data_IF_989215926085
#
_entry.id   IF_989215926085
#
_cell.length_a   1.000
_cell.length_b   1.000
_cell.length_c   1.000
_cell.angle_alpha   90.00
_cell.angle_beta   90.00
_cell.angle_gamma   90.00
#
_symmetry.space_group_name_H-M   'P 1'
#
loop_
_entity.id
_entity.type
_entity.pdbx_description
1 polymer ?
#
# COMPACT_ATOMS: atom_id res chain seq x y z
N UNK A 1 7.00 -61.99 -0.95
CA UNK A 1 7.46 -60.39 -1.25
C UNK A 1 6.40 -58.90 -0.89
N UNK A 2 5.19 -59.95 -0.94
CA UNK A 2 4.03 -58.50 -0.95
C UNK A 2 3.93 -58.31 0.60
N UNK A 3 4.06 -58.67 1.75
CA UNK A 3 4.30 -58.16 2.90
C UNK A 3 5.04 -57.12 3.10
N UNK A 4 6.21 -57.54 2.45
CA UNK A 4 6.94 -56.54 3.56
C UNK A 4 7.25 -54.74 2.59
N UNK A 5 6.46 -54.56 1.76
CA UNK A 5 6.18 -53.36 0.86
C UNK A 5 4.97 -52.33 1.50
N UNK A 6 4.35 -53.19 2.29
CA UNK A 6 3.07 -52.85 3.16
C UNK A 6 3.58 -51.63 4.22
N UNK A 7 5.03 -52.51 5.14
CA UNK A 7 5.23 -51.89 6.16
C UNK A 7 6.35 -50.67 5.87
N UNK A 8 6.71 -50.80 4.80
CA UNK A 8 7.59 -49.43 4.52
C UNK A 8 6.53 -48.10 4.18
N UNK A 9 5.85 -48.27 3.52
CA UNK A 9 4.89 -47.48 3.08
C UNK A 9 3.84 -46.50 4.13
N UNK A 10 3.63 -47.64 5.25
CA UNK A 10 2.83 -46.85 6.41
C UNK A 10 3.91 -46.37 7.05
N UNK A 11 5.04 -46.44 7.31
CA UNK A 11 5.89 -45.97 8.38
C UNK A 11 6.50 -44.83 7.81
N UNK A 12 7.21 -44.46 6.58
CA UNK A 12 7.19 -43.22 5.88
C UNK A 12 5.86 -42.38 5.66
N UNK A 13 4.63 -42.79 5.71
CA UNK A 13 3.36 -42.11 5.60
C UNK A 13 3.25 -41.81 7.23
N UNK A 14 3.27 -41.95 8.62
CA UNK A 14 3.25 -41.89 9.66
C UNK A 14 4.83 -41.05 10.07
N UNK A 15 5.78 -41.12 9.12
CA UNK A 15 6.84 -39.89 9.77
C UNK A 15 6.26 -39.24 9.27
N UNK A 16 5.74 -38.61 7.85
CA UNK A 16 5.80 -37.32 7.83
C UNK A 16 4.55 -36.68 7.53
N UNK A 17 3.87 -37.72 8.42
CA UNK A 17 2.46 -37.25 9.12
C UNK A 17 3.23 -36.52 10.83
N UNK A 18 3.95 -37.26 11.32
CA UNK A 18 4.66 -36.88 12.24
C UNK A 18 5.59 -35.30 12.61
N UNK A 19 6.16 -35.75 11.07
CA UNK A 19 6.40 -34.32 10.81
C UNK A 19 5.81 -32.97 10.64
N UNK A 20 4.68 -33.06 9.77
CA UNK A 20 4.40 -32.45 9.57
C UNK A 20 3.09 -31.74 10.90
N UNK A 21 2.98 -32.57 11.59
CA UNK A 21 2.52 -32.35 12.82
C UNK A 21 3.51 -31.07 13.85
N UNK A 22 4.85 -31.94 14.18
CA UNK A 22 5.80 -31.15 14.39
C UNK A 22 5.82 -30.10 14.38
N UNK A 23 5.99 -29.70 12.30
CA UNK A 23 6.02 -28.31 12.22
C UNK A 23 5.00 -27.58 12.35
N UNK A 24 3.50 -28.40 12.48
CA UNK A 24 2.57 -27.24 12.89
C UNK A 24 2.89 -26.59 14.21
N UNK A 25 3.52 -27.19 14.72
CA UNK A 25 3.81 -26.48 16.31
C UNK A 25 4.96 -25.47 16.24
N UNK A 26 5.23 -25.31 15.24
CA UNK A 26 5.97 -24.46 14.83
C UNK A 26 5.44 -23.24 13.69
N UNK A 27 4.26 -23.40 13.67
CA UNK A 27 3.85 -22.19 12.29
C UNK A 27 3.56 -22.90 11.45
N UNK A 28 4.35 -24.10 10.28
CA UNK A 28 4.50 -24.46 9.40
C UNK A 28 3.55 -25.54 9.18
N UNK A 29 2.25 -24.65 8.59
CA UNK A 29 0.68 -25.87 8.76
C UNK A 29 0.80 -26.45 7.18
N UNK A 30 0.05 -27.38 6.84
CA UNK A 30 0.02 -28.02 5.61
C UNK A 30 -0.28 -26.84 4.28
N UNK A 31 -1.33 -26.25 4.94
CA UNK A 31 -1.68 -24.79 3.95
C UNK A 31 -0.42 -24.13 3.60
N UNK A 32 0.58 -24.07 4.65
CA UNK A 32 1.54 -23.18 4.02
C UNK A 32 2.59 -23.91 3.62
N UNK A 33 2.82 -25.34 3.53
CA UNK A 33 3.15 -25.76 2.45
C UNK A 33 3.15 -25.79 1.38
N UNK A 34 2.10 -25.69 0.93
CA UNK A 34 1.11 -26.08 0.01
C UNK A 34 1.51 -25.12 -0.77
N UNK A 35 0.77 -23.75 -0.35
CA UNK A 35 0.80 -22.32 -0.61
C UNK A 35 2.04 -21.71 -0.97
N UNK A 36 3.10 -21.83 -0.19
CA UNK A 36 4.73 -21.13 0.01
C UNK A 36 5.32 -21.69 -1.46
N UNK A 37 4.88 -22.39 -2.49
CA UNK A 37 5.78 -22.04 -3.78
C UNK A 37 5.03 -20.91 -4.62
N UNK A 38 3.80 -21.09 -4.39
CA UNK A 38 3.38 -20.22 -5.80
C UNK A 38 3.40 -18.82 -5.01
N UNK A 39 2.97 -18.44 -3.36
CA UNK A 39 3.25 -17.17 -3.12
C UNK A 39 4.92 -17.06 -2.83
N UNK A 40 5.90 -17.47 -3.05
CA UNK A 40 7.15 -17.23 -3.05
C UNK A 40 7.54 -16.30 -4.35
N UNK A 41 6.97 -17.15 -5.73
CA UNK A 41 7.24 -17.28 -6.76
C UNK A 41 6.31 -15.65 -7.24
N UNK A 42 5.04 -15.69 -6.87
CA UNK A 42 4.31 -14.33 -6.71
C UNK A 42 5.16 -13.06 -6.29
N UNK A 43 5.55 -13.18 -4.94
CA UNK A 43 6.42 -12.01 -4.76
C UNK A 43 7.56 -11.90 -5.37
N UNK A 44 8.30 -13.08 -5.88
CA UNK A 44 9.42 -13.01 -6.31
C UNK A 44 9.47 -11.89 -7.84
N UNK A 45 8.36 -12.29 -8.37
CA UNK A 45 8.10 -11.79 -9.64
C UNK A 45 7.35 -10.42 -9.67
N UNK A 46 6.67 -10.11 -9.07
CA UNK A 46 5.80 -9.08 -8.57
C UNK A 46 6.40 -7.69 -7.66
N UNK A 47 7.18 -8.11 -6.77
CA UNK A 47 7.93 -6.96 -6.30
C UNK A 47 9.59 -7.07 -7.32
N UNK A 48 10.11 -7.87 -7.83
CA UNK A 48 11.39 -7.53 -8.72
C UNK A 48 10.96 -6.99 -9.82
N UNK A 49 9.77 -7.26 -10.50
CA UNK A 49 9.07 -6.25 -11.65
C UNK A 49 9.16 -5.16 -11.14
N UNK A 50 7.98 -4.25 -10.45
CA UNK A 50 8.24 -3.42 -9.63
C UNK A 50 9.40 -2.55 -9.60
N UNK A 51 10.13 -3.01 -8.41
CA UNK A 51 11.63 -2.27 -8.08
C UNK A 51 12.46 -2.05 -9.33
N UNK A 52 12.05 -3.20 -10.53
CA UNK A 52 12.81 -2.62 -11.43
C UNK A 52 12.44 -1.66 -12.57
N UNK A 53 11.35 -1.84 -13.23
CA UNK A 53 10.78 -1.29 -14.04
C UNK A 53 9.74 0.09 -13.21
N UNK A 54 9.53 0.25 -12.13
CA UNK A 54 8.50 1.30 -11.79
C UNK A 54 9.55 2.35 -11.01
N UNK A 55 10.16 1.43 -10.01
CA UNK A 55 11.64 2.25 -9.31
C UNK A 55 12.80 2.65 -9.62
N UNK A 56 13.00 1.54 -10.74
CA UNK A 56 14.45 1.72 -11.74
C UNK A 56 15.48 1.23 -10.67
N UNK A 57 15.46 0.48 -9.78
CA UNK A 57 16.61 -0.32 -9.18
C UNK A 57 17.47 -1.13 -9.86
N UNK A 58 18.58 -0.72 -9.41
CA UNK A 58 19.42 -2.22 -9.91
C UNK A 58 18.58 -3.68 -9.53
N UNK A 59 19.08 -5.01 -10.50
CA UNK A 59 18.64 -6.08 -10.50
C UNK A 59 19.10 -6.64 -8.88
N UNK A 60 19.98 -6.38 -8.50
CA UNK A 60 21.25 -6.77 -7.19
C UNK A 60 20.32 -5.89 -6.31
N UNK A 61 20.05 -4.72 -6.06
CA UNK A 61 19.45 -3.97 -5.23
C UNK A 61 18.01 -4.50 -4.76
N UNK A 62 17.38 -4.64 -5.65
CA UNK A 62 15.91 -5.49 -5.86
C UNK A 62 16.07 -6.74 -5.57
N UNK A 63 16.96 -7.78 -5.96
CA UNK A 63 17.05 -9.20 -4.91
C UNK A 63 17.37 -8.54 -3.48
N UNK A 64 18.27 -7.90 -3.18
CA UNK A 64 18.69 -8.17 -1.54
C UNK A 64 17.54 -7.77 -1.01
N UNK A 65 16.69 -6.71 -1.71
CA UNK A 65 15.60 -5.84 -0.79
C UNK A 65 14.38 -7.74 -0.80
N UNK A 66 14.41 -8.11 -1.65
CA UNK A 66 13.34 -9.29 -1.78
C UNK A 66 13.73 -10.44 -0.78
N UNK A 67 15.16 -10.64 -0.66
CA UNK A 67 15.83 -11.25 0.59
C UNK A 67 15.25 -10.89 1.81
N UNK A 68 15.64 -10.17 2.30
CA UNK A 68 15.05 -8.87 3.43
C UNK A 68 13.57 -9.34 3.94
N UNK A 69 12.56 -9.65 3.03
CA UNK A 69 11.56 -9.56 2.90
C UNK A 69 11.26 -11.08 3.56
N UNK A 70 11.91 -12.36 2.84
CA UNK A 70 11.93 -13.66 3.74
C UNK A 70 12.63 -14.06 3.19
N UNK A 71 14.12 -15.29 3.68
CA UNK A 71 15.14 -16.03 3.63
C UNK A 71 14.49 -16.76 2.63
N UNK A 72 13.47 -17.39 2.64
CA UNK A 72 13.05 -18.57 1.13
C UNK A 72 12.89 -17.60 0.09
N UNK A 73 13.32 -16.37 0.24
CA UNK A 73 13.18 -16.01 -1.81
C UNK A 73 14.68 -16.15 -1.88
N UNK A 74 15.62 -16.08 -1.48
CA UNK A 74 17.02 -16.51 -1.89
C UNK A 74 17.26 -17.95 -3.13
N UNK A 75 15.89 -18.27 -2.39
CA UNK A 75 16.05 -19.98 -3.03
C UNK A 75 15.34 -19.80 -4.63
N UNK A 76 15.06 -18.43 -4.70
CA UNK A 76 14.45 -18.51 -6.33
C UNK A 76 15.01 -18.76 -7.12
N UNK A 77 14.73 -18.88 -8.15
CA UNK A 77 15.70 -18.43 -9.77
C UNK A 77 14.98 -17.54 -10.28
N UNK A 78 15.04 -16.39 -10.64
CA UNK A 78 14.45 -15.87 -11.48
C UNK A 78 15.66 -14.81 -12.61
N UNK A 79 14.61 -15.08 -13.59
CA UNK A 79 14.70 -14.32 -15.06
C UNK A 79 14.20 -13.14 -15.57
N UNK A 80 15.05 -12.18 -16.12
CA UNK A 80 14.49 -10.97 -16.52
C UNK A 80 14.52 -11.23 -18.05
N UNK A 81 13.43 -10.62 -18.54
CA UNK A 81 12.81 -10.38 -20.13
C UNK A 81 13.30 -8.92 -20.36
N UNK A 82 14.36 -8.36 -20.44
CA UNK A 82 14.35 -7.10 -20.93
C UNK A 82 13.10 -6.47 -22.03
N UNK A 83 12.99 -6.92 -23.20
CA UNK A 83 11.94 -7.06 -23.95
C UNK A 83 10.92 -6.71 -23.86
N UNK A 84 10.41 -8.01 -23.09
CA UNK A 84 9.28 -7.82 -23.08
C UNK A 84 9.01 -7.22 -21.52
N UNK A 85 10.18 -6.42 -20.99
CA UNK A 85 9.40 -5.73 -19.75
C UNK A 85 9.10 -7.06 -18.24
N UNK A 86 9.45 -8.21 -18.47
CA UNK A 86 8.98 -9.42 -17.61
C UNK A 86 9.72 -9.96 -16.86
N UNK A 87 9.47 -9.99 -15.58
CA UNK A 87 10.35 -10.72 -14.67
C UNK A 87 9.54 -12.00 -14.30
N UNK A 88 10.49 -13.47 -14.55
CA UNK A 88 9.74 -14.45 -14.26
C UNK A 88 10.83 -14.83 -12.72
N UNK A 89 9.78 -15.90 -12.02
CA UNK A 89 10.11 -16.38 -10.57
C UNK A 89 9.50 -17.43 -10.68
N UNK A 90 11.27 -18.74 -10.28
CA UNK A 90 10.86 -20.11 -10.26
C UNK A 90 11.00 -20.61 -9.02
N UNK A 91 10.93 -21.54 -8.09
CA UNK A 91 11.21 -22.19 -6.71
C UNK A 91 11.20 -23.83 -6.99
N UNK A 92 12.72 -24.11 -7.44
CA UNK A 92 13.07 -25.49 -7.53
C UNK A 92 12.20 -26.29 -8.80
N UNK A 93 11.87 -25.54 -9.93
CA UNK A 93 10.69 -26.10 -10.80
C UNK A 93 9.33 -26.26 -10.02
N UNK A 94 9.26 -26.37 -9.08
CA UNK A 94 7.47 -26.80 -8.28
C UNK A 94 6.35 -25.50 -8.64
N UNK A 95 6.97 -24.46 -9.51
CA UNK A 95 5.90 -23.48 -9.99
C UNK A 95 7.06 -22.31 -10.45
N UNK A 96 6.15 -21.60 -11.37
CA UNK A 96 6.67 -20.91 -12.16
C UNK A 96 5.44 -19.56 -12.31
N UNK A 97 6.04 -18.45 -11.71
CA UNK A 97 5.03 -17.32 -12.23
C UNK A 97 6.08 -15.89 -13.04
N UNK A 98 4.92 -15.27 -13.49
CA UNK A 98 5.77 -14.31 -14.06
C UNK A 98 4.86 -12.74 -13.78
N UNK A 99 5.83 -11.90 -14.47
CA UNK A 99 4.69 -10.45 -13.80
C UNK A 99 5.41 -9.53 -15.02
N UNK A 100 4.72 -8.88 -15.62
CA UNK A 100 4.67 -8.00 -16.94
C UNK A 100 4.73 -6.48 -16.62
N UNK A 101 5.26 -5.86 -16.60
CA UNK A 101 5.36 -4.27 -16.45
C UNK A 101 4.58 -3.27 -17.67
N UNK A 102 3.66 -2.71 -17.33
CA UNK A 102 2.77 -1.65 -18.31
C UNK A 102 3.12 -0.25 -18.07
N UNK A 103 3.44 0.29 -19.06
CA UNK A 103 3.79 2.00 -19.05
C UNK A 103 2.11 2.72 -18.06
N UNK A 104 3.05 3.51 -17.16
CA UNK A 104 1.61 4.07 -16.41
C UNK A 104 0.71 3.10 -15.28
N UNK A 105 0.69 1.85 -15.99
CA UNK A 105 -0.16 1.08 -15.17
C UNK A 105 0.45 0.43 -14.23
N UNK A 106 2.23 -0.25 -13.96
CA UNK A 106 2.92 -0.89 -13.58
C UNK A 106 3.50 -2.11 -13.53
N UNK A 107 3.66 -2.61 -13.06
CA UNK A 107 3.72 -4.58 -13.01
C UNK A 107 2.12 -5.34 -12.01
N UNK A 108 2.31 -6.46 -12.29
CA UNK A 108 1.81 -7.35 -12.11
C UNK A 108 1.38 -8.67 -12.16
N UNK A 109 1.54 -9.94 -11.58
CA UNK A 109 1.12 -11.23 -11.57
C UNK A 109 0.74 -11.41 -12.92
N UNK A 110 1.15 -11.94 -13.84
CA UNK A 110 0.61 -12.41 -15.30
C UNK A 110 -0.57 -13.75 -14.63
N UNK A 111 -1.69 -13.63 -15.27
CA UNK A 111 -2.74 -14.96 -15.44
C UNK A 111 -3.36 -14.74 -16.28
N UNK A 112 -3.20 -15.78 -17.14
CA UNK A 112 -4.19 -16.36 -18.56
C UNK A 112 -5.46 -16.00 -18.61
N UNK A 113 -6.27 -15.28 -19.25
CA UNK A 113 -7.54 -14.80 -19.81
C UNK A 113 -7.58 -13.46 -18.72
N UNK A 114 -6.79 -12.86 -18.51
CA UNK A 114 -6.64 -11.32 -17.80
C UNK A 114 -6.09 -10.10 -19.12
N UNK A 115 -6.47 -10.25 -19.73
CA UNK A 115 -5.75 -9.17 -20.83
C UNK A 115 -6.08 -7.50 -21.15
N UNK A 116 -6.88 -7.17 -19.88
CA UNK A 116 -7.34 -5.71 -19.53
C UNK A 116 -6.25 -4.98 -19.22
N UNK A 117 -5.40 -5.06 -18.46
CA UNK A 117 -4.59 -4.08 -18.23
C UNK A 117 -3.37 -3.59 -19.59
N UNK A 118 -2.87 -3.87 -20.76
CA UNK A 118 -2.79 -3.16 -21.75
C UNK A 118 -3.84 -1.82 -22.39
N UNK A 119 -5.38 -2.22 -21.69
CA UNK A 119 -6.21 -1.27 -22.35
C UNK A 119 -5.99 -0.09 -21.22
N UNK A 120 -6.04 -0.27 -20.11
CA UNK A 120 -5.91 0.71 -18.75
C UNK A 120 -4.93 1.90 -19.14
N UNK A 121 -3.77 1.51 -19.79
CA UNK A 121 -2.72 2.14 -20.28
C UNK A 121 -3.06 3.07 -20.94
N UNK A 122 -3.62 2.80 -22.07
CA UNK A 122 -3.80 4.03 -23.14
C UNK A 122 -4.90 5.20 -21.94
N UNK A 123 -5.87 4.89 -21.09
CA UNK A 123 -6.08 6.11 -19.79
C UNK A 123 -5.11 6.67 -19.57
N UNK A 124 -4.45 6.25 -19.20
CA UNK A 124 -2.64 7.03 -18.53
C UNK A 124 -2.59 8.47 -19.78
N UNK A 125 -2.74 9.81 -18.84
CA UNK A 125 -1.87 10.48 -19.63
C UNK A 125 -0.89 10.45 -20.13
N UNK A 126 -0.26 10.84 -21.33
CA UNK A 126 1.07 10.60 -21.33
C UNK A 126 1.53 12.29 -20.52
N UNK A 127 3.24 11.85 -20.37
CA UNK A 127 3.66 12.96 -19.24
C UNK A 127 3.59 14.32 -20.54
N UNK A 128 2.90 15.17 -19.67
CA UNK A 128 2.63 16.82 -20.46
C UNK A 128 4.03 17.18 -20.15
N UNK A 129 5.18 17.34 -21.28
CA UNK A 129 6.03 18.30 -21.44
C UNK A 129 5.52 19.47 -21.79
N UNK A 130 5.33 20.57 -20.58
CA UNK A 130 4.50 21.90 -20.48
C UNK A 130 5.71 22.80 -21.06
N UNK A 131 5.66 23.07 -22.20
CA UNK A 131 6.64 24.14 -22.45
C UNK A 131 6.11 25.08 -22.99
N UNK A 132 4.65 25.47 -22.32
CA UNK A 132 4.54 26.87 -23.05
C UNK A 132 2.97 26.68 -22.02
N UNK A 133 3.39 27.60 -20.60
CA UNK A 133 2.73 28.32 -19.93
C UNK A 133 3.43 29.18 -18.54
N UNK A 134 3.94 30.18 -18.93
CA UNK A 134 4.60 30.89 -18.06
C UNK A 134 3.40 31.83 -17.36
N UNK A 135 2.42 31.25 -17.07
CA UNK A 135 1.68 31.70 -15.90
C UNK A 135 1.03 30.55 -14.85
N UNK A 136 1.69 29.14 -14.58
CA UNK A 136 0.64 28.77 -13.65
C UNK A 136 2.49 27.92 -12.69
N UNK A 137 1.97 28.17 -11.65
CA UNK A 137 3.45 28.12 -10.82
C UNK A 137 3.69 26.80 -11.06
N UNK A 138 4.93 26.72 -11.32
CA UNK A 138 5.86 25.80 -11.06
C UNK A 138 5.59 25.03 -9.85
N UNK A 139 6.30 25.80 -8.88
CA UNK A 139 6.28 25.28 -7.51
C UNK A 139 5.16 23.70 -6.88
N UNK A 140 5.98 23.40 -6.04
CA UNK A 140 5.21 22.44 -5.17
C UNK A 140 3.96 23.17 -4.00
N UNK A 141 2.83 22.58 -3.87
CA UNK A 141 2.42 21.30 -4.43
C UNK A 141 1.97 20.65 -5.63
N UNK A 142 1.63 21.92 -7.00
CA UNK A 142 1.38 21.89 -7.78
C UNK A 142 2.31 20.62 -8.77
N UNK A 143 3.31 21.49 -9.03
CA UNK A 143 4.50 20.39 -9.82
C UNK A 143 5.76 20.72 -8.64
N UNK A 144 7.03 19.90 -9.56
CA UNK A 144 8.11 19.60 -8.61
C UNK A 144 8.82 20.94 -8.12
N UNK A 145 9.47 22.11 -8.65
CA UNK A 145 10.19 23.27 -8.20
C UNK A 145 9.79 23.26 -6.65
N UNK A 146 11.15 22.94 -6.37
CA UNK A 146 11.29 23.42 -4.92
C UNK A 146 12.41 25.00 -4.94
N UNK A 147 11.77 25.89 -3.95
CA UNK A 147 12.82 27.19 -3.32
C UNK A 147 12.65 27.39 -2.30
N UNK A 148 12.30 26.53 -1.34
CA UNK A 148 11.76 26.91 -0.08
C UNK A 148 12.54 25.96 0.89
N UNK A 149 13.65 25.56 0.51
CA UNK A 149 14.53 24.60 1.51
C UNK A 149 15.21 25.56 2.50
N UNK A 150 14.93 25.11 3.93
CA UNK A 150 15.64 25.29 5.23
C UNK A 150 16.59 24.92 5.30
N UNK A 151 17.96 25.85 5.78
CA UNK A 151 19.60 24.89 5.87
C UNK A 151 19.41 23.62 6.91
N UNK A 152 18.95 24.33 8.06
CA UNK A 152 19.01 23.99 9.35
C UNK A 152 18.40 23.09 9.21
N UNK A 153 16.81 22.57 8.56
CA UNK A 153 16.25 21.62 8.23
C UNK A 153 16.65 20.54 8.06
N UNK A 154 17.13 20.84 6.45
CA UNK A 154 18.19 20.07 5.86
C UNK A 154 19.49 19.87 6.42
N UNK A 155 19.89 20.44 6.84
CA UNK A 155 20.85 19.52 7.73
C UNK A 155 20.73 18.38 8.75
N UNK A 156 19.35 18.74 9.90
CA UNK A 156 19.17 17.96 10.37
C UNK A 156 18.46 16.49 9.48
N UNK A 157 17.85 16.48 8.74
CA UNK A 157 17.07 15.04 7.84
C UNK A 157 18.24 14.51 7.13
N UNK A 158 19.16 15.21 6.80
CA UNK A 158 20.58 14.58 6.19
C UNK A 158 21.18 13.76 7.04
N UNK A 159 21.29 13.95 8.25
CA UNK A 159 22.07 13.64 9.30
C UNK A 159 21.44 12.12 10.03
N UNK A 160 19.69 12.52 9.84
CA UNK A 160 18.89 11.74 10.32
C UNK A 160 19.08 10.17 9.02
N UNK A 161 18.95 10.59 8.28
CA UNK A 161 18.99 9.63 6.77
C UNK A 161 20.04 9.03 7.04
N UNK A 162 21.80 9.59 7.25
CA UNK A 162 22.69 9.17 7.59
C UNK A 162 23.01 8.16 8.50
N UNK A 163 22.24 8.47 9.92
CA UNK A 163 22.31 7.43 11.60
C UNK A 163 21.31 6.48 10.96
N UNK A 164 20.13 6.54 10.24
CA UNK A 164 19.02 5.58 9.88
C UNK A 164 20.18 4.63 9.50
N UNK A 165 20.82 4.52 8.12
CA UNK A 165 21.49 4.07 7.30
C UNK A 165 22.58 3.45 7.82
N UNK A 166 23.21 4.35 8.08
CA UNK A 166 24.49 3.41 9.45
C UNK A 166 24.10 2.45 10.89
N UNK A 167 22.48 2.70 10.96
CA UNK A 167 21.91 1.44 11.81
C UNK A 167 20.94 0.90 10.48
N UNK A 168 20.74 0.33 9.71
CA UNK A 168 20.39 -0.57 8.66
C UNK A 168 18.89 -0.37 8.53
N UNK A 169 18.79 0.58 8.94
CA UNK A 169 17.00 1.17 9.09
C UNK A 169 16.65 1.27 7.68
N UNK A 170 17.66 1.03 6.86
CA UNK A 170 16.97 1.23 5.24
C UNK A 170 16.71 2.97 4.61
N UNK A 171 16.39 3.81 5.12
CA UNK A 171 16.00 4.60 4.77
C UNK A 171 16.19 5.45 3.49
N UNK A 172 15.28 5.32 2.30
CA UNK A 172 15.25 5.91 1.47
C UNK A 172 15.18 7.29 0.87
N UNK A 173 14.26 7.96 1.65
CA UNK A 173 13.84 9.24 1.45
C UNK A 173 12.60 10.08 2.77
N UNK A 174 13.13 10.94 3.12
CA UNK A 174 12.70 11.56 3.86
C UNK A 174 12.40 13.17 3.59
N UNK A 175 11.19 13.60 3.80
CA UNK A 175 10.39 14.67 3.12
C UNK A 175 10.07 15.44 4.73
N UNK A 176 10.13 16.97 4.56
CA UNK A 176 9.49 17.85 5.51
C UNK A 176 9.10 18.65 5.47
N UNK A 177 7.46 19.09 4.90
CA UNK A 177 6.78 20.04 4.32
C UNK A 177 6.18 20.29 5.53
N UNK A 178 6.29 22.20 5.47
CA UNK A 178 5.37 23.58 6.63
C UNK A 178 5.04 24.54 5.91
N UNK A 179 3.54 24.61 6.04
CA UNK A 179 3.13 25.97 5.70
C UNK A 179 2.80 25.71 3.81
N UNK A 180 2.56 24.44 3.63
CA UNK A 180 2.13 24.53 2.06
C UNK A 180 3.72 24.11 1.24
N UNK A 181 4.92 24.15 1.93
CA UNK A 181 6.21 24.44 1.35
C UNK A 181 7.17 23.28 2.42
N UNK A 182 8.06 22.40 0.92
CA UNK A 182 8.96 21.78 1.48
C UNK A 182 10.29 22.24 2.43
N UNK A 183 10.29 22.11 3.19
CA UNK A 183 11.44 22.46 4.02
C UNK A 183 12.57 21.62 3.93
N UNK A 184 12.93 20.41 3.61
CA UNK A 184 14.02 19.55 3.60
C UNK A 184 13.35 18.26 2.70
N UNK A 185 14.39 18.04 1.78
CA UNK A 185 14.65 16.55 1.24
C UNK A 185 15.94 15.84 1.55
N UNK A 186 15.67 14.75 1.85
CA UNK A 186 17.38 13.68 1.94
C UNK A 186 16.42 12.44 1.35
N UNK A 187 17.76 11.42 0.34
CA UNK A 187 17.42 10.69 -0.68
C UNK A 187 18.62 9.69 -0.09
N UNK A 188 18.09 8.60 0.01
CA UNK A 188 19.78 7.23 -0.26
C UNK A 188 19.20 6.06 -0.82
N UNK A 189 20.13 5.30 -1.11
CA UNK A 189 20.48 3.99 -1.23
C UNK A 189 19.69 4.43 -3.00
N UNK A 190 20.21 5.36 -3.71
CA UNK A 190 19.65 5.41 -4.79
C UNK A 190 18.52 5.77 -5.59
N UNK A 191 17.85 6.04 -4.80
CA UNK A 191 16.29 6.63 -4.68
C UNK A 191 16.84 8.46 -4.84
N UNK A 192 15.97 9.36 -5.06
CA UNK A 192 16.21 10.48 -5.39
C UNK A 192 14.57 11.35 -5.27
N UNK A 193 14.50 12.64 -5.99
CA UNK A 193 13.59 13.13 -5.97
C UNK A 193 11.92 12.82 -6.68
N UNK A 194 12.49 12.15 -7.60
CA UNK A 194 11.73 11.95 -8.75
C UNK A 194 11.28 9.96 -8.71
N UNK A 195 12.01 9.48 -7.46
CA UNK A 195 11.97 7.72 -7.64
C UNK A 195 10.86 7.68 -7.09
N UNK A 196 9.65 6.66 -7.37
CA UNK A 196 8.64 6.17 -7.16
C UNK A 196 8.63 5.33 -6.39
N UNK A 197 8.68 5.17 -5.58
CA UNK A 197 9.01 4.16 -3.78
C UNK A 197 7.42 3.70 -3.73
N UNK A 198 7.80 2.16 -3.09
CA UNK A 198 6.21 1.42 -2.29
C UNK A 198 6.28 2.15 -1.38
N UNK A 199 4.48 2.48 -1.26
CA UNK A 199 3.63 3.11 0.15
C UNK A 199 3.70 1.96 0.65
N UNK A 200 3.21 0.36 0.33
CA UNK A 200 2.81 -0.40 0.92
C UNK A 200 1.36 -0.31 1.34
N UNK A 201 0.78 -0.36 2.28
CA UNK A 201 -0.07 0.16 3.03
C UNK A 201 -0.95 1.45 3.20
N UNK A 202 0.02 2.51 2.86
CA UNK A 202 0.26 3.94 2.79
C UNK A 202 -0.83 3.75 1.42
N UNK A 203 -1.37 2.62 0.21
CA UNK A 203 -2.27 3.62 -0.52
C UNK A 203 -4.18 3.21 -0.03
N UNK A 204 -3.92 2.81 0.93
CA UNK A 204 -5.08 2.71 1.97
C UNK A 204 -5.94 4.21 1.78
N UNK A 205 -4.65 4.96 2.52
CA UNK A 205 -5.33 6.27 2.89
C UNK A 205 -5.75 7.35 1.46
N UNK A 206 -4.88 6.78 0.21
CA UNK A 206 -5.65 7.64 -1.07
C UNK A 206 -6.54 6.64 -1.37
N UNK A 207 -6.57 5.45 -1.27
CA UNK A 207 -7.99 4.70 -1.76
C UNK A 207 -9.51 5.52 -0.99
N UNK A 208 -9.12 5.40 0.58
CA UNK A 208 -10.37 6.65 1.17
C UNK A 208 -10.38 8.02 0.30
N UNK A 209 -9.51 8.36 0.25
CA UNK A 209 -9.37 10.06 -0.29
C UNK A 209 -10.34 9.97 -1.59
N UNK A 210 -10.06 8.84 -2.85
CA UNK A 210 -10.60 8.31 -4.29
C UNK A 210 -12.20 8.55 -3.42
N UNK A 211 -12.18 7.54 -2.55
CA UNK A 211 -13.53 7.69 -2.50
C UNK A 211 -14.47 9.04 -1.12
N UNK A 212 -13.97 9.87 -0.91
CA UNK A 212 -14.04 10.98 -0.54
C UNK A 212 -14.35 11.75 -1.66
N UNK A 213 -13.55 12.01 -2.61
CA UNK A 213 -14.10 12.55 -3.99
C UNK A 213 -15.19 12.05 -4.58
N UNK A 214 -15.71 10.82 -4.48
CA UNK A 214 -16.85 10.27 -5.12
C UNK A 214 -18.32 10.48 -4.37
N UNK A 215 -18.07 10.88 -2.89
CA UNK A 215 -19.36 11.46 -2.16
C UNK A 215 -18.90 12.60 -2.14
N UNK A 216 -17.94 13.44 -2.86
CA UNK A 216 -18.08 14.97 -2.15
C UNK A 216 -18.54 15.65 -3.89
N UNK A 217 -18.85 14.80 -5.29
CA UNK A 217 -19.16 14.01 -6.34
C UNK A 217 -20.49 14.40 -6.17
N UNK A 218 -21.15 13.42 -5.19
CA UNK A 218 -22.72 12.84 -5.23
C UNK A 218 -22.98 11.58 -5.74
N UNK A 219 -21.41 11.10 -6.38
CA UNK A 219 -21.60 9.76 -7.31
C UNK A 219 -21.39 8.56 -5.95
N UNK A 220 -21.28 8.49 -4.56
CA UNK A 220 -21.35 7.54 -3.89
C UNK A 220 -22.05 8.34 -1.81
N UNK A 221 -22.43 7.31 -1.68
CA UNK A 221 -23.18 7.60 -0.47
C UNK A 221 -22.22 6.26 0.29
N UNK A 222 -21.38 7.46 1.62
CA UNK A 222 -20.50 6.12 2.46
C UNK A 222 -21.37 5.70 3.51
N UNK A 223 -21.89 6.51 3.99
CA UNK A 223 -22.50 6.02 5.19
C UNK A 223 -23.91 4.77 4.38
N UNK A 224 -23.68 4.71 3.61
CA UNK A 224 -24.84 3.46 2.91
C UNK A 224 -24.06 2.34 2.73
N UNK A 225 -24.78 1.07 3.33
CA UNK A 225 -24.55 0.05 2.83
C UNK A 225 -23.94 -0.49 1.07
N UNK A 226 -22.97 -1.20 0.91
CA UNK A 226 -22.12 -1.38 -0.14
C UNK A 226 -22.59 -1.57 -1.32
N UNK A 227 -23.59 -2.17 -1.09
CA UNK A 227 -24.83 -3.00 -1.96
C UNK A 227 -24.51 -3.92 -3.07
N UNK A 228 -23.01 -4.33 -2.49
CA UNK A 228 -22.41 -5.26 -3.37
C UNK A 228 -23.39 -6.65 -3.38
N UNK A 229 -23.56 -7.15 -5.28
CA UNK A 229 -24.41 -8.16 -5.24
C UNK A 229 -23.76 -9.46 -4.83
N UNK A 230 -22.74 -9.75 -4.06
CA UNK A 230 -21.64 -11.14 -3.58
C UNK A 230 -22.41 -10.54 -2.11
N UNK A 231 -22.83 -10.05 -1.86
CA UNK A 231 -22.85 -9.80 0.09
C UNK A 231 -24.92 -9.97 -0.09
N UNK A 232 -25.59 -9.60 -1.04
CA UNK A 232 -27.03 -9.14 -0.90
C UNK A 232 -27.68 -10.16 -0.20
N UNK A 233 -27.14 -11.84 -0.37
CA UNK A 233 -28.26 -12.29 0.18
C UNK A 233 -27.33 -12.99 1.75
N UNK A 234 -27.29 -12.22 2.50
CA UNK A 234 -26.64 -12.52 3.53
C UNK A 234 -26.07 -11.39 4.30
N UNK A 235 -25.61 -11.67 6.03
CA UNK A 235 -25.61 -11.06 7.01
C UNK A 235 -24.11 -9.67 6.41
N UNK A 236 -23.38 -9.97 5.32
CA UNK A 236 -22.87 -8.55 4.74
C UNK A 236 -23.39 -7.74 3.85
N UNK A 237 -24.80 -7.81 3.61
CA UNK A 237 -25.54 -6.95 3.20
C UNK A 237 -25.86 -5.69 4.19
N UNK A 238 -25.47 -5.91 5.71
CA UNK A 238 -25.46 -4.76 6.16
C UNK A 238 -23.95 -4.12 6.01
N UNK A 239 -22.70 -4.31 5.77
CA UNK A 239 -21.83 -3.49 6.20
C UNK A 239 -21.83 -2.34 4.74
N UNK A 240 -21.32 -1.17 5.86
CA UNK A 240 -21.44 0.54 5.09
C UNK A 240 -19.91 0.32 4.50
N UNK A 241 -20.21 1.23 4.07
CA UNK A 241 -18.59 2.02 3.44
C UNK A 241 -18.08 2.35 4.21
N UNK A 242 -18.21 3.02 5.55
CA UNK A 242 -17.89 3.64 6.92
C UNK A 242 -17.73 2.19 7.43
N UNK A 243 -18.16 0.96 7.46
CA UNK A 243 -17.87 -0.10 8.14
C UNK A 243 -16.49 -0.43 8.10
N UNK A 244 -16.10 -0.38 6.19
CA UNK A 244 -15.02 -0.53 5.68
C UNK A 244 -14.38 0.13 5.97
N UNK A 245 -14.35 1.52 5.63
CA UNK A 245 -13.20 2.44 6.12
C UNK A 245 -12.90 2.50 7.40
N UNK A 246 -13.34 2.14 8.64
CA UNK A 246 -12.65 2.15 9.74
C UNK A 246 -12.74 1.08 10.00
N UNK A 247 -12.12 -0.06 9.17
CA UNK A 247 -11.46 -1.72 9.38
C UNK A 247 -12.23 -2.19 10.62
N UNK A 248 -13.97 -1.95 10.29
CA UNK A 248 -15.01 -2.53 11.62
C UNK A 248 -15.97 -3.23 10.64
N UNK A 249 -15.95 -4.19 8.94
CA UNK A 249 -16.68 -4.33 8.36
C UNK A 249 -17.15 -5.81 9.08
N UNK A 250 -16.25 -6.36 9.73
CA UNK A 250 -16.62 -7.87 10.63
C UNK A 250 -15.66 -9.31 9.33
N UNK A 251 -15.49 -8.77 8.41
CA UNK A 251 -14.97 -9.47 7.42
C UNK A 251 -14.09 -10.84 8.58
N UNK A 252 -13.96 -12.35 7.63
CA UNK A 252 -12.81 -12.89 8.47
C UNK A 252 -11.68 -12.68 7.62
N UNK A 253 -10.91 -11.75 7.80
CA UNK A 253 -9.73 -11.69 6.99
C UNK A 253 -8.72 -11.46 7.81
N UNK A 254 -7.41 -13.04 7.67
CA UNK A 254 -6.22 -12.86 8.15
C UNK A 254 -5.29 -11.83 7.40
N UNK A 255 -4.54 -10.67 7.90
CA UNK A 255 -3.37 -10.08 7.82
C UNK A 255 -2.12 -10.87 8.14
N UNK A 256 -2.01 -11.87 8.66
CA UNK A 256 -0.35 -12.45 8.86
C UNK A 256 -0.09 -12.89 7.14
N UNK A 257 1.14 -12.74 7.09
CA UNK A 257 1.83 -12.59 5.66
C UNK A 257 2.88 -13.57 5.44
N UNK A 258 2.02 -15.08 6.36
CA UNK A 258 2.80 -16.23 5.86
C UNK A 258 1.74 -17.18 4.92
N UNK A 259 2.79 -17.71 3.91
CA UNK A 259 2.15 -18.83 2.90
C UNK A 259 1.01 -19.29 3.17
N UNK A 260 -0.01 -19.10 2.65
CA UNK A 260 -1.36 -19.70 2.68
C UNK A 260 -2.33 -18.79 3.66
N UNK A 261 -1.79 -17.82 4.26
CA UNK A 261 -2.59 -16.59 4.90
C UNK A 261 -3.38 -15.59 3.71
N UNK A 262 -4.76 -15.04 3.78
CA UNK A 262 -5.70 -14.33 3.29
C UNK A 262 -4.40 -13.06 2.67
N UNK A 263 -3.86 -12.35 3.02
CA UNK A 263 -3.02 -11.27 2.79
C UNK A 263 -1.97 -11.81 1.64
N UNK A 264 -1.45 -13.04 1.60
CA UNK A 264 -0.22 -13.35 0.75
C UNK A 264 -0.88 -14.12 -0.57
N UNK A 265 -2.04 -14.81 -0.12
CA UNK A 265 -2.59 -15.82 -1.19
C UNK A 265 -3.57 -14.22 -2.19
N UNK A 266 -4.33 -13.74 -1.31
CA UNK A 266 -5.04 -12.19 -2.12
C UNK A 266 -3.82 -11.40 -2.98
N UNK A 267 -2.66 -11.08 -2.36
CA UNK A 267 -1.44 -10.23 -3.11
C UNK A 267 -0.96 -11.01 -4.42
N UNK A 268 -0.21 -11.90 -3.78
CA UNK A 268 0.42 -12.91 -4.94
C UNK A 268 -0.24 -14.12 -5.24
N UNK A 269 -0.92 -14.57 -5.12
CA UNK A 269 -1.85 -15.76 -5.55
C UNK A 269 -3.20 -15.57 -6.41
N UNK A 270 -3.77 -14.40 -6.19
CA UNK A 270 -4.92 -14.21 -6.94
C UNK A 270 -4.83 -13.24 -7.88
N UNK A 271 -5.78 -13.29 -9.35
CA UNK A 271 -6.09 -12.80 -10.51
C UNK A 271 -6.33 -11.29 -9.96
N UNK A 272 -7.63 -11.91 -9.06
CA UNK A 272 -8.40 -10.14 -8.48
C UNK A 272 -8.33 -10.13 -7.28
N UNK A 273 -8.04 -9.36 -6.42
CA UNK A 273 -7.46 -9.07 -4.97
C UNK A 273 -8.91 -8.43 -4.51
N UNK A 274 -9.69 -8.03 -5.03
CA UNK A 274 -11.14 -7.32 -4.59
C UNK A 274 -12.01 -9.06 -4.35
N UNK A 275 -12.10 -9.70 -5.33
CA UNK A 275 -12.50 -10.71 -5.59
C UNK A 275 -12.62 -12.04 -4.61
N UNK A 276 -11.10 -12.11 -4.25
CA UNK A 276 -10.83 -12.72 -3.27
C UNK A 276 -11.37 -12.91 -1.71
N UNK A 277 -11.33 -11.32 -1.71
CA UNK A 277 -11.94 -10.84 -0.61
C UNK A 277 -13.33 -10.86 -0.24
N UNK A 278 -14.06 -10.57 -1.04
CA UNK A 278 -15.79 -10.93 -1.22
C UNK A 278 -15.92 -12.25 -1.36
N UNK A 279 -15.54 -13.01 -1.46
CA UNK A 279 -15.78 -14.43 -0.86
C UNK A 279 -15.47 -14.86 0.27
N UNK A 280 -14.66 -13.90 1.18
CA UNK A 280 -14.18 -14.01 2.82
C UNK A 280 -16.30 -13.76 3.79
N UNK A 281 -16.37 -15.29 4.28
CA UNK A 281 -17.67 -15.13 5.02
C UNK A 281 -17.35 -13.48 6.17
N UNK A 282 -18.57 -12.88 6.60
CA UNK A 282 -18.56 -12.62 8.15
C UNK A 282 -18.40 -13.63 9.27
N UNK A 283 -17.61 -12.91 10.13
CA UNK A 283 -17.34 -13.12 11.47
C UNK A 283 -18.00 -12.50 12.61
N UNK A 284 -17.96 -11.43 12.78
CA UNK A 284 -18.51 -10.37 13.67
C UNK A 284 -19.76 -9.27 12.95
N UNK A 285 -20.05 -8.66 13.46
CA UNK A 285 -21.45 -7.56 13.49
C UNK A 285 -20.42 -6.23 12.73
N UNK A 286 -21.18 -5.82 11.98
CA UNK A 286 -20.01 -4.32 11.43
C UNK A 286 -20.28 -3.05 12.56
N UNK A 287 -19.11 -2.78 12.30
CA UNK A 287 -18.95 -1.54 13.24
C UNK A 287 -18.54 -1.88 15.01
N UNK A 288 -18.33 -2.97 15.29
CA UNK A 288 -18.16 -3.53 16.68
C UNK A 288 -16.73 -4.11 16.87
N UNK A 289 -16.04 -4.52 16.07
CA UNK A 289 -14.61 -5.00 16.10
C UNK A 289 -13.89 -4.62 14.98
N UNK A 290 -12.67 -3.68 14.90
CA UNK A 290 -11.39 -3.62 14.32
C UNK A 290 -10.84 -4.68 14.22
N UNK A 291 -10.34 -5.39 12.80
CA UNK A 291 -9.57 -6.23 12.27
C UNK A 291 -8.65 -5.48 10.82
N UNK A 292 -7.85 -4.73 10.98
CA UNK A 292 -6.86 -5.05 9.91
C UNK A 292 -6.57 -5.24 8.97
N UNK A 293 -7.17 -4.82 7.45
CA UNK A 293 -7.31 -5.62 6.65
C UNK A 293 -6.94 -5.12 5.40
N UNK A 294 -5.74 -5.47 4.76
CA UNK A 294 -5.58 -5.47 3.13
C UNK A 294 -6.58 -5.04 2.28
N UNK A 295 -7.26 -6.73 2.69
CA UNK A 295 -7.99 -7.06 1.94
C UNK A 295 -9.59 -6.02 1.90
N UNK A 296 -9.99 -5.41 3.05
CA UNK A 296 -10.85 -4.55 3.43
C UNK A 296 -10.83 -3.08 2.62
N UNK A 297 -9.17 -3.04 2.18
CA UNK A 297 -9.16 -1.80 1.15
C UNK A 297 -8.99 -2.15 -0.30
N UNK A 298 -9.14 -3.47 -0.55
CA UNK A 298 -9.43 -3.60 -1.80
C UNK A 298 -10.51 -3.75 -2.22
N UNK A 299 -11.65 -4.01 -1.46
CA UNK A 299 -13.31 -4.15 -1.46
C UNK A 299 -13.15 -2.27 -1.68
N UNK A 300 -12.79 -1.69 -0.69
CA UNK A 300 -13.01 0.00 -0.93
C UNK A 300 -12.88 0.14 -2.46
N UNK A 301 -11.51 -0.39 -3.06
CA UNK A 301 -11.34 0.31 -4.15
C UNK A 301 -12.15 -0.31 -5.32
N UNK A 302 -12.56 -1.26 -5.00
CA UNK A 302 -13.59 -2.34 -6.20
C UNK A 302 -15.31 -1.37 -6.15
N UNK A 303 -15.45 -0.20 -4.65
CA UNK A 303 -16.66 0.26 -4.74
C UNK A 303 -16.12 1.21 -5.31
N UNK A 304 -15.03 1.87 -5.57
CA UNK A 304 -14.70 2.93 -6.52
C UNK A 304 -15.09 2.80 -7.39
N UNK A 305 -14.04 1.41 -8.28
CA UNK A 305 -14.46 0.96 -9.87
C UNK A 305 -16.02 0.97 -10.17
N UNK A 306 -17.12 0.62 -9.07
CA UNK A 306 -18.24 -0.46 -9.10
C UNK A 306 -19.10 1.56 -9.80
N UNK A 307 -18.59 2.17 -8.67
CA UNK A 307 -19.30 3.79 -8.64
C UNK A 307 -19.18 4.48 -10.04
N UNK A 308 -17.97 4.32 -10.76
CA UNK A 308 -17.75 4.83 -12.07
C UNK A 308 -17.87 3.99 -13.30
N UNK A 309 -18.33 2.54 -13.20
CA UNK A 309 -18.69 1.60 -14.19
C UNK A 309 -17.67 0.63 -14.35
N UNK A 310 -16.47 0.54 -13.83
CA UNK A 310 -15.55 -0.46 -13.79
C UNK A 310 -14.10 0.29 -13.79
N UNK A 311 -12.94 -0.87 -13.95
CA UNK A 311 -11.86 -0.44 -14.32
C UNK A 311 -11.09 0.56 -14.89
N UNK A 312 -11.43 0.75 -16.48
CA UNK A 312 -11.53 1.46 -17.21
C UNK A 312 -11.83 2.86 -16.54
N UNK A 313 -13.06 3.23 -16.30
CA UNK A 313 -13.54 4.44 -16.08
C UNK A 313 -12.85 4.91 -14.91
N UNK A 314 -13.09 4.06 -13.87
CA UNK A 314 -11.77 4.35 -12.43
C UNK A 314 -10.22 4.63 -12.75
N UNK A 315 -9.86 4.40 -13.77
CA UNK A 315 -8.60 4.61 -13.92
C UNK A 315 -8.54 5.88 -14.28
N UNK A 316 -9.86 6.46 -15.62
CA UNK A 316 -9.49 7.26 -16.22
C UNK A 316 -9.97 8.73 -15.31
N UNK A 317 -10.94 8.27 -14.06
CA UNK A 317 -11.14 9.24 -12.87
C UNK A 317 -9.83 9.38 -11.67
N UNK A 318 -9.19 8.51 -12.06
CA UNK A 318 -8.17 8.47 -10.93
C UNK A 318 -7.15 9.25 -11.58
N UNK A 319 -6.69 9.05 -12.65
CA UNK A 319 -6.01 10.15 -13.82
C UNK A 319 -6.26 11.42 -13.64
N UNK A 320 -7.83 12.10 -13.98
CA UNK A 320 -7.72 13.34 -13.91
C UNK A 320 -8.15 13.62 -12.91
N UNK A 321 -9.23 13.21 -12.01
CA UNK A 321 -9.87 13.82 -10.90
C UNK A 321 -9.03 13.53 -9.22
N UNK A 322 -8.00 12.87 -9.39
CA UNK A 322 -7.28 12.41 -8.63
C UNK A 322 -5.98 12.58 -8.31
N UNK A 323 -5.25 12.56 -8.98
CA UNK A 323 -3.20 12.51 -9.78
C UNK A 323 -3.00 13.40 -9.98
N UNK A 324 -3.85 14.21 -10.94
CA UNK A 324 -3.75 15.41 -11.94
C UNK A 324 -4.49 16.57 -10.82
N UNK A 325 -5.04 16.39 -9.79
CA UNK A 325 -5.82 17.40 -8.93
C UNK A 325 -4.62 17.08 -7.60
N UNK A 326 -3.86 16.17 -7.16
CA UNK A 326 -2.92 15.99 -6.33
C UNK A 326 -1.58 16.85 -6.63
N UNK A 327 -1.39 17.03 -7.87
CA UNK A 327 -0.44 17.38 -8.58
C UNK A 327 0.54 15.84 -8.43
N UNK A 328 0.43 15.30 -8.58
CA UNK A 328 1.25 13.75 -8.75
C UNK A 328 1.95 13.60 -9.67
N UNK A 329 3.44 13.65 -9.90
CA UNK A 329 4.48 13.46 -10.46
C UNK A 329 4.82 12.36 -10.97
N UNK A 330 5.29 11.52 -9.84
CA UNK A 330 6.16 10.25 -10.14
C UNK A 330 5.23 9.25 -9.19
N UNK A 331 4.16 9.08 -9.67
CA UNK A 331 3.04 7.98 -9.14
C UNK A 331 3.03 7.14 -9.97
N UNK A 332 2.69 5.94 -9.88
CA UNK A 332 2.18 4.79 -10.25
C UNK A 332 1.65 3.88 -9.65
N UNK A 333 0.11 3.85 -9.56
CA UNK A 333 -0.96 2.91 -9.01
C UNK A 333 -1.15 1.68 -9.54
N UNK A 334 -0.73 0.82 -9.03
CA UNK A 334 -0.55 -0.60 -9.36
C UNK A 334 -2.14 -1.40 -9.39
N UNK A 335 -2.13 -2.25 -10.86
CA UNK A 335 -3.48 -2.71 -10.77
C UNK A 335 -3.23 -4.29 -10.67
N UNK A 336 -3.79 -5.48 -10.08
CA UNK A 336 -3.95 -7.00 -10.40
C UNK A 336 -4.45 -7.31 -11.54
N UNK A 337 -4.44 -8.49 -12.21
CA UNK A 337 -4.80 -9.23 -13.05
C UNK A 337 -5.90 -8.84 -13.69
N UNK A 338 -7.16 -8.93 -13.21
CA UNK A 338 -8.57 -8.04 -13.27
C UNK A 338 -8.56 -6.54 -13.33
N UNK A 339 -7.02 -5.86 -13.47
CA UNK A 339 -7.37 -5.22 -14.02
C UNK A 339 -8.00 -3.62 -12.51
N UNK A 340 -8.09 -4.33 -11.73
CA UNK A 340 -8.70 -3.14 -10.52
C UNK A 340 -7.34 -2.79 -9.50
N UNK A 341 -7.43 -1.53 -8.95
CA UNK A 341 -6.16 -1.17 -7.93
C UNK A 341 -5.70 -2.13 -7.07
N UNK A 342 -4.66 -2.17 -7.07
CA UNK A 342 -4.37 -2.84 -5.22
C UNK A 342 -4.30 -1.71 -4.35
N UNK A 343 -5.32 -1.41 -3.82
CA UNK A 343 -5.51 -0.07 -3.05
C UNK A 343 -5.47 -0.46 -1.34
N UNK A 344 -5.17 -1.60 -1.43
CA UNK A 344 -4.66 -1.88 0.04
C UNK A 344 -2.52 -1.65 0.25
N UNK A 345 -2.28 -1.24 -1.26
CA UNK A 345 -0.44 -1.63 -0.94
C UNK A 345 0.30 -1.51 -2.21
N UNK A 346 -0.44 -0.80 -3.39
CA UNK A 346 0.41 -0.71 -4.61
C UNK A 346 0.31 0.84 -5.22
N UNK A 347 0.76 1.59 -4.56
CA UNK A 347 1.06 2.79 -4.66
C UNK A 347 2.63 2.82 -4.55
N UNK A 348 3.27 3.46 -5.72
CA UNK A 348 4.15 3.21 -6.46
C UNK A 348 4.59 5.44 -6.18
N UNK A 349 5.02 6.05 -5.32
CA UNK A 349 5.15 7.40 -5.78
C UNK A 349 6.54 7.84 -4.97
N UNK A 350 6.92 9.03 -5.65
CA UNK A 350 8.13 9.83 -5.07
C UNK A 350 7.69 10.36 -3.63
N UNK A 351 8.51 10.99 -2.77
CA UNK A 351 8.39 11.24 -1.87
C UNK A 351 7.47 12.95 -1.59
N UNK A 352 7.54 13.50 -2.56
CA UNK A 352 6.93 14.62 -2.60
C UNK A 352 5.54 14.52 -3.35
N UNK A 353 5.56 12.79 -3.67
CA UNK A 353 3.83 13.02 -3.90
C UNK A 353 3.14 12.37 -2.75
N UNK A 354 3.56 11.38 -1.73
CA UNK A 354 3.52 11.07 -0.64
C UNK A 354 3.08 12.45 0.15
N UNK A 355 3.96 13.25 0.01
CA UNK A 355 3.76 14.35 0.95
C UNK A 355 2.25 15.43 -0.01
N UNK A 356 1.91 15.04 -1.14
CA UNK A 356 0.77 15.81 -1.37
C UNK A 356 -0.25 14.95 -0.97
N UNK A 357 -0.20 13.45 -0.56
CA UNK A 357 -1.68 13.47 -0.04
C UNK A 357 -1.61 13.20 1.32
N UNK A 358 -0.21 13.97 1.96
CA UNK A 358 -0.64 14.17 2.97
C UNK A 358 -0.96 15.87 3.58
N UNK A 359 -0.62 16.54 2.65
CA UNK A 359 -1.45 18.03 2.51
C UNK A 359 -2.40 18.18 2.18
N UNK A 360 -3.05 17.58 1.50
CA UNK A 360 -4.31 17.93 1.38
C UNK A 360 -5.43 17.31 2.14
N UNK A 361 -4.67 16.29 3.29
CA UNK A 361 -5.47 15.90 4.31
C UNK A 361 -5.06 17.06 5.54
N UNK A 362 -4.44 17.47 5.69
CA UNK A 362 -3.67 18.72 6.41
C UNK A 362 -4.52 20.02 5.81
N UNK A 363 -4.95 20.01 4.74
CA UNK A 363 -5.93 20.80 3.78
C UNK A 363 -7.19 20.95 3.95
N UNK A 364 -7.61 20.05 4.33
CA UNK A 364 -9.18 19.38 5.11
C UNK A 364 -9.50 19.24 3.52
N UNK A 365 -8.83 18.54 2.58
CA UNK A 365 -9.91 18.43 1.14
C UNK A 365 -9.28 19.43 0.29
N UNK A 366 -8.50 20.53 0.30
CA UNK A 366 -7.95 21.81 -0.55
C UNK A 366 -6.66 21.54 -0.77
N UNK A 367 -6.49 21.30 -2.37
CA UNK A 367 -4.92 21.47 -2.76
C UNK A 367 -5.06 22.21 -4.08
N UNK A 368 -3.86 22.64 -4.49
CA UNK A 368 -3.36 23.60 -5.49
C UNK A 368 -5.46 24.33 -5.84
N UNK A 369 -6.00 24.31 -5.08
CA UNK A 369 -7.21 25.54 -5.12
C UNK A 369 -8.47 24.88 -5.58
N UNK A 370 -8.03 23.64 -5.67
CA UNK A 370 -9.20 22.47 -5.74
C UNK A 370 -9.70 21.84 -5.07
N UNK A 371 -10.89 21.20 -4.41
CA UNK A 371 -11.36 21.01 -3.37
C UNK A 371 -11.68 19.19 -3.49
N UNK A 372 -11.01 18.41 -3.23
CA UNK A 372 -11.19 17.12 -3.70
C UNK A 372 -12.22 16.34 -2.74
N UNK A 373 -12.63 16.75 -0.97
CA UNK A 373 -13.48 16.63 0.15
C UNK A 373 -13.79 17.60 0.87
N UNK A 374 -14.58 17.19 1.28
CA UNK A 374 -15.36 18.56 2.42
C UNK A 374 -14.43 18.31 3.63
N UNK A 375 -14.18 19.42 4.49
CA UNK A 375 -13.41 19.69 5.80
C UNK A 375 -14.22 18.58 6.30
N UNK A 376 -15.36 18.30 6.78
CA UNK A 376 -16.58 17.66 7.33
C UNK A 376 -15.91 15.71 7.62
N UNK A 377 -15.71 15.86 5.89
CA UNK A 377 -15.50 14.27 5.87
C UNK A 377 -13.43 13.97 6.04
N UNK A 378 -12.99 15.01 6.14
CA UNK A 378 -11.72 15.12 6.80
C UNK A 378 -11.84 14.65 8.93
N UNK A 379 -12.61 16.07 9.22
CA UNK A 379 -12.95 15.49 10.63
C UNK A 379 -13.31 14.34 11.03
N UNK A 380 -13.97 13.30 10.24
CA UNK A 380 -14.69 12.28 10.68
C UNK A 380 -13.72 10.87 10.59
N UNK A 381 -13.09 11.33 8.99
CA UNK A 381 -11.62 10.49 8.67
C UNK A 381 -10.00 10.18 9.98
N UNK A 382 -10.65 11.17 10.41
CA UNK A 382 -9.71 11.41 11.52
C UNK A 382 -9.83 11.57 12.87
N UNK A 383 -10.92 11.07 12.94
CA UNK A 383 -11.96 10.58 14.90
C UNK A 383 -11.28 9.37 14.93
N UNK A 384 -11.64 9.15 16.29
CA UNK A 384 -11.36 7.00 16.10
C UNK A 384 -13.02 6.49 15.70
N UNK A 385 -12.79 5.32 15.60
CA UNK A 385 -13.86 4.16 15.35
C UNK A 385 -14.21 3.73 16.56
N UNK A 386 -15.77 3.17 16.36
CA UNK A 386 -16.59 2.39 17.69
C UNK A 386 -16.06 1.39 18.46
N UNK A 387 -15.55 0.48 17.78
CA UNK A 387 -14.76 -0.60 18.43
C UNK A 387 -14.04 -0.87 19.47
N UNK A 388 -14.12 -1.62 20.34
CA UNK A 388 -13.85 -1.95 21.64
C UNK A 388 -12.11 -2.17 21.71
N UNK A 389 -12.04 -2.72 20.82
CA UNK A 389 -10.24 -3.24 20.96
C UNK A 389 -9.33 -2.67 20.10
N UNK A 390 -9.59 -1.27 19.31
CA UNK A 390 -8.51 -0.54 18.78
C UNK A 390 -9.32 0.79 17.62
N UNK A 391 -9.88 1.47 19.04
CA UNK A 391 -10.37 2.91 18.67
C UNK A 391 -9.40 3.74 17.90
N UNK A 392 -8.16 4.11 17.97
CA UNK A 392 -7.16 4.65 17.33
C UNK A 392 -7.01 4.49 15.83
N UNK A 393 -7.86 4.36 15.20
CA UNK A 393 -7.79 4.16 13.71
C UNK A 393 -9.15 4.86 13.04
N UNK A 394 -9.09 5.95 11.94
CA UNK A 394 -10.48 6.40 11.43
C UNK A 394 -10.56 6.06 9.87
N UNK A 395 -10.70 6.34 8.69
CA UNK A 395 -10.82 6.30 7.51
C UNK A 395 -9.41 5.89 6.74
N UNK A 396 -8.77 4.65 7.35
CA UNK A 396 -7.89 4.45 6.68
C UNK A 396 -7.10 5.16 6.77
N UNK A 397 -6.55 5.49 8.12
CA UNK A 397 -5.68 6.54 8.95
C UNK A 397 -5.43 6.35 10.46
N UNK A 398 -4.05 5.41 10.45
CA UNK A 398 -3.89 5.88 11.84
C UNK A 398 -4.00 6.68 12.86
N UNK A 399 -4.41 6.56 14.32
CA UNK A 399 -4.71 8.45 14.72
C UNK A 399 -3.82 7.92 15.88
N UNK A 400 -3.20 9.39 16.43
CA UNK A 400 -2.36 9.34 17.42
C UNK A 400 -3.11 9.30 18.81
N UNK A 401 -3.73 10.01 19.23
CA UNK A 401 -4.87 9.76 20.18
C UNK A 401 -6.24 8.97 19.73
N UNK A 402 -6.82 8.37 20.21
CA UNK A 402 -8.01 7.34 20.84
C UNK A 402 -7.94 5.89 21.75
N UNK A 403 -6.84 5.48 21.93
CA UNK A 403 -6.38 4.63 23.03
C UNK A 403 -6.05 5.22 24.65
N UNK A 404 -6.26 4.30 25.00
CA UNK A 404 -5.76 4.63 26.54
C UNK A 404 -4.58 5.41 26.50
N UNK A 405 -3.27 5.01 25.18
CA UNK A 405 -2.19 5.63 25.08
C UNK A 405 -1.99 6.28 23.73
N UNK A 406 -1.10 7.58 23.75
CA UNK A 406 -0.99 7.79 22.85
C UNK A 406 -0.22 6.90 21.96
N UNK A 407 -0.36 7.03 20.76
CA UNK A 407 0.38 6.23 19.73
C UNK A 407 2.36 6.81 19.68
N UNK A 408 2.38 7.71 19.63
CA UNK A 408 3.01 8.69 19.46
C UNK A 408 3.48 9.58 20.80
N UNK A 409 4.12 9.31 21.89
CA UNK A 409 3.99 10.33 22.91
C UNK A 409 4.48 11.35 22.58
N UNK A 410 5.57 11.71 21.62
CA UNK A 410 6.23 12.97 21.88
C UNK A 410 5.52 13.81 20.72
N UNK A 411 4.82 13.42 20.27
CA UNK A 411 4.07 14.05 19.03
C UNK A 411 2.76 14.58 19.50
N UNK A 412 1.95 15.80 18.90
CA UNK A 412 0.70 16.57 19.43
C UNK A 412 -0.36 15.54 19.11
N UNK A 413 -0.96 15.36 19.95
CA UNK A 413 -2.62 14.17 20.13
C UNK A 413 -3.29 14.14 18.70
N UNK A 414 -3.54 15.70 18.04
CA UNK A 414 -3.80 15.38 16.83
C UNK A 414 -2.82 14.89 15.40
N UNK A 415 -2.29 14.55 15.89
CA UNK A 415 -1.51 13.77 14.59
C UNK A 415 -1.68 12.61 13.98
N UNK A 416 -1.71 12.54 13.11
CA UNK A 416 -2.45 11.25 12.15
C UNK A 416 -1.47 10.85 11.19
N UNK A 417 -1.36 9.64 10.72
CA UNK A 417 -0.69 8.79 10.02
C UNK A 417 -1.07 7.84 8.89
N UNK A 418 -0.67 7.99 7.92
CA UNK A 418 -0.74 6.86 6.97
C UNK A 418 0.49 5.77 6.85
N UNK A 419 -0.11 4.33 7.09
CA UNK A 419 1.80 3.27 7.65
C UNK A 419 1.80 2.51 6.67
N UNK A 420 2.84 2.07 6.11
CA UNK A 420 2.76 1.41 5.26
C UNK A 420 4.01 -0.08 6.07
N UNK A 421 3.76 -1.18 5.16
CA UNK A 421 4.74 -2.41 5.69
C UNK A 421 6.42 -1.83 5.50
N UNK A 422 7.58 -2.35 6.27
CA UNK A 422 8.26 -1.96 6.23
C UNK A 422 8.92 -0.46 6.44
N UNK A 423 7.99 -0.25 7.10
CA UNK A 423 8.02 1.31 7.86
C UNK A 423 7.86 2.51 7.44
N UNK A 424 7.10 2.59 6.25
CA UNK A 424 6.41 3.69 5.37
C UNK A 424 5.67 4.24 6.46
N UNK A 425 5.53 5.90 5.99
CA UNK A 425 4.74 6.63 6.47
C UNK A 425 4.75 8.12 5.92
N UNK A 426 3.43 9.01 6.00
CA UNK A 426 3.52 10.22 5.60
C UNK A 426 2.56 10.54 7.37
N UNK A 427 3.20 10.94 7.96
CA UNK A 427 3.01 11.77 9.30
C UNK A 427 1.95 13.04 8.86
N UNK A 428 1.08 13.56 9.33
CA UNK A 428 0.26 14.83 9.11
C UNK A 428 0.23 15.45 10.82
N UNK A 429 0.31 16.41 10.97
CA UNK A 429 0.42 17.18 12.40
C UNK A 429 -0.37 18.68 12.42
N UNK A 430 -1.83 18.72 12.43
CA UNK A 430 -2.36 19.38 11.93
C UNK A 430 -2.52 20.91 12.66
N UNK A 431 -1.68 21.18 14.17
CA UNK A 431 -1.96 22.05 15.29
C UNK A 431 0.05 22.58 14.53
N UNK A 432 0.65 21.81 13.79
CA UNK A 432 1.48 22.36 13.30
C UNK A 432 1.66 22.85 12.07
N UNK A 433 1.01 22.81 11.25
CA UNK A 433 1.01 22.61 9.99
C UNK A 433 2.13 22.42 9.17
N UNK A 434 2.23 20.87 9.67
CA UNK A 434 3.34 19.67 9.42
C UNK A 434 3.06 18.59 8.94
N UNK A 435 3.34 17.96 7.25
CA UNK A 435 3.74 16.84 6.69
C UNK A 435 5.21 16.01 6.95
N UNK A 436 5.28 15.08 7.50
CA UNK A 436 6.37 14.38 7.31
C UNK A 436 6.56 12.83 6.14
N UNK A 437 7.25 12.80 5.72
CA UNK A 437 7.14 11.22 4.77
C UNK A 437 8.24 10.98 4.79
N UNK A 438 7.95 9.51 4.81
CA UNK A 438 9.61 8.40 5.58
C UNK A 438 9.52 7.32 4.79
N UNK A 439 10.20 6.97 3.79
CA UNK A 439 10.07 5.99 3.35
C UNK A 439 11.57 5.17 2.99
N UNK A 440 11.40 3.69 3.03
CA UNK A 440 12.69 3.06 3.34
C UNK A 440 12.08 1.48 2.85
N UNK A 441 13.36 0.56 3.73
CA UNK A 441 13.05 -0.55 4.00
C UNK A 441 13.08 -1.39 5.37
N UNK A 442 12.52 -0.90 6.25
CA UNK A 442 13.24 -1.37 7.41
C UNK A 442 12.67 -2.38 7.99
N UNK A 443 13.34 -3.63 8.36
CA UNK A 443 12.66 -4.82 8.74
C UNK A 443 11.82 -5.05 10.29
N UNK A 444 13.03 -4.42 11.32
CA UNK A 444 12.52 -4.17 12.53
C UNK A 444 11.02 -2.71 12.59
N UNK A 445 11.49 -2.08 13.79
CA UNK A 445 10.54 -1.21 14.15
C UNK A 445 11.88 0.07 13.58
N UNK A 446 11.14 1.40 13.40
CA UNK A 446 11.96 2.57 13.11
C UNK A 446 11.41 3.64 14.30
N UNK A 447 12.53 4.47 14.77
CA UNK A 447 12.30 5.59 15.57
C UNK A 447 11.41 6.55 15.14
N UNK A 448 10.35 6.27 14.48
CA UNK A 448 9.39 7.75 14.12
C UNK A 448 9.05 8.81 15.79
N UNK A 449 8.84 8.17 16.28
CA UNK A 449 8.32 9.05 17.81
C UNK A 449 9.32 10.28 17.50
N UNK A 450 10.56 9.53 18.03
CA UNK A 450 11.82 10.18 18.40
C UNK A 450 12.41 10.94 17.32
N UNK A 451 12.23 10.64 16.19
CA UNK A 451 13.18 11.63 14.88
C UNK A 451 12.06 12.46 14.32
N UNK A 452 10.99 12.25 14.59
CA UNK A 452 9.88 13.42 13.91
C UNK A 452 10.24 14.53 15.30
N UNK A 453 10.01 13.90 16.64
CA UNK A 453 9.94 14.89 17.44
C UNK A 453 11.01 15.73 17.31
N UNK A 454 12.30 15.36 17.34
CA UNK A 454 13.76 15.79 16.44
C UNK A 454 13.29 17.08 15.37
N UNK A 455 12.90 16.34 14.49
CA UNK A 455 12.00 17.38 13.23
C UNK A 455 11.54 18.64 13.66
N UNK A 456 10.23 18.75 14.71
CA UNK A 456 9.43 19.19 15.83
C UNK A 456 10.08 20.26 15.68
N UNK A 457 10.68 20.02 16.86
CA UNK A 457 11.43 20.59 17.96
C UNK A 457 12.57 21.75 17.14
N UNK A 458 12.83 21.64 15.89
CA UNK A 458 13.57 22.10 14.77
C UNK A 458 13.02 23.22 14.01
N UNK A 459 11.61 22.70 13.89
CA UNK A 459 10.93 23.74 13.04
C UNK A 459 10.28 24.96 13.65
#
# INVERSE_FOLDING_TARGET
MKKILLVFSVGTAGLGILVLVGLSFIGITPAYIASAPAVATGIGAKLLCSSRYVSGFSKAQSFDDLVQYSGILDQLTITYDEEETRVSASFFGLGEKSSTFIPGVGCSVDYAGFDIRPELAALVPAPEINTSDSAISSAWPRNDEITTIDPQIQTLIDAIVSEDNAAGLNTRALLVAKGGKILGEAYAQGADASTPLLGWSMAKSLTAVMLASLEYRGLLDLAAPTSLGEWASDERAQIRVTDLLTMTDGLAFSEEYNPGDDATAMLFDSPSAADYVLAKPAAHQPGTRFNYSSGTANVLARLYENALGGPAEARADYEQNIAAVLGFQHAVFETDAAGGFVGSSYLYASARDWARLGQVMLNEGEINGVRLFSADWAAEATKQNTSSNQPAYGYQWWLNAGNKALRWPSLPSDSFAAMGNRQQLVMVIPSEDVVIVRLGWTAGRYPDDENFRRILEAL
#
